data_IF_769447778548
#
_entry.id   IF_769447778548
#
_cell.length_a   1.000
_cell.length_b   1.000
_cell.length_c   1.000
_cell.angle_alpha   90.00
_cell.angle_beta   90.00
_cell.angle_gamma   90.00
#
_symmetry.space_group_name_H-M   'P 1'
#
loop_
_entity.id
_entity.type
_entity.pdbx_description
1 polymer ?
#
# COMPACT_ATOMS: atom_id res chain seq x y z
N UNK A 1 3.81 9.14 13.73
CA UNK A 1 2.16 8.77 13.94
C UNK A 1 2.12 7.52 12.83
N UNK A 2 1.38 6.32 13.39
CA UNK A 2 0.67 5.32 12.47
C UNK A 2 -0.29 5.27 12.20
N UNK A 3 -1.15 5.09 11.05
CA UNK A 3 -2.57 4.85 10.82
C UNK A 3 -2.44 3.76 10.18
N UNK A 4 -3.28 2.44 10.52
CA UNK A 4 -3.36 1.18 10.04
C UNK A 4 -5.14 1.21 9.31
N UNK A 5 -5.64 1.30 7.99
CA UNK A 5 -7.03 0.76 7.47
C UNK A 5 -7.12 -0.19 7.05
N UNK A 6 -7.68 -0.95 7.97
CA UNK A 6 -8.23 -2.35 7.81
C UNK A 6 -9.82 -2.39 6.93
N UNK A 7 -9.41 -3.58 6.38
CA UNK A 7 -11.32 -4.22 5.82
C UNK A 7 -11.52 -5.36 5.67
N UNK A 8 -12.65 -5.91 5.74
CA UNK A 8 -12.60 -7.10 6.23
C UNK A 8 -13.30 -7.93 4.52
N UNK A 9 -13.94 -6.90 3.41
CA UNK A 9 -14.24 -7.39 2.22
C UNK A 9 -13.87 -6.65 1.23
N UNK A 10 -13.41 -7.44 0.25
CA UNK A 10 -13.22 -6.33 -1.06
C UNK A 10 -14.29 -5.21 -1.48
N UNK A 11 -13.90 -4.13 -2.20
CA UNK A 11 -15.33 -2.90 -2.71
C UNK A 11 -15.52 -1.87 -1.01
N UNK A 12 -14.93 -2.30 -0.28
CA UNK A 12 -15.49 -1.28 1.16
C UNK A 12 -14.94 0.01 1.12
N UNK A 13 -14.34 0.04 0.29
CA UNK A 13 -13.78 1.58 0.14
C UNK A 13 -12.11 1.94 0.64
N UNK A 14 -11.70 1.00 1.16
CA UNK A 14 -10.45 0.61 1.82
C UNK A 14 -9.49 1.65 1.51
N UNK A 15 -9.04 1.08 -0.16
CA UNK A 15 -7.92 2.21 -0.78
C UNK A 15 -8.05 3.44 -1.12
N UNK A 16 -9.63 4.18 -1.21
CA UNK A 16 -9.77 5.11 -1.59
C UNK A 16 -9.53 6.01 -0.26
N UNK A 17 -10.23 5.38 1.41
CA UNK A 17 -10.11 6.57 2.34
C UNK A 17 -8.41 6.67 2.65
N UNK A 18 -8.01 5.57 2.79
CA UNK A 18 -6.28 5.32 2.96
C UNK A 18 -5.73 6.12 1.88
N UNK A 19 -5.97 6.15 0.78
CA UNK A 19 -5.04 7.50 -0.29
C UNK A 19 -5.71 8.59 0.19
N UNK A 20 -6.64 9.23 0.11
CA UNK A 20 -7.44 10.38 0.63
C UNK A 20 -6.54 11.01 1.89
N UNK A 21 -6.63 10.46 2.77
CA UNK A 21 -5.94 10.28 4.49
C UNK A 21 -4.07 10.36 4.15
N UNK A 22 -3.70 10.07 3.02
CA UNK A 22 -2.08 10.01 3.04
C UNK A 22 -2.26 11.41 2.49
N UNK A 23 -2.78 11.61 1.29
CA UNK A 23 -2.69 13.00 0.93
C UNK A 23 -3.10 14.36 1.75
N UNK A 24 -4.11 14.12 2.29
CA UNK A 24 -4.26 15.49 3.26
C UNK A 24 -3.45 15.62 4.25
N UNK A 25 -2.46 14.84 5.05
CA UNK A 25 -1.76 14.56 6.14
C UNK A 25 -0.27 14.66 5.35
N UNK A 26 -0.40 14.78 4.19
CA UNK A 26 1.43 14.16 3.70
C UNK A 26 2.34 13.71 4.27
N UNK A 27 1.15 12.31 4.00
CA UNK A 27 2.18 11.22 4.83
C UNK A 27 2.45 10.14 4.29
N UNK A 28 3.63 9.06 4.42
CA UNK A 28 4.27 8.20 3.54
C UNK A 28 2.86 7.15 3.00
N UNK A 29 2.73 6.45 2.12
CA UNK A 29 1.52 5.62 1.80
C UNK A 29 2.50 4.38 1.49
N UNK A 30 1.34 3.30 2.49
CA UNK A 30 2.24 1.94 2.07
C UNK A 30 1.08 0.98 1.79
N UNK A 31 1.03 0.44 0.69
CA UNK A 31 0.35 -0.59 0.30
C UNK A 31 0.46 -1.99 0.79
N UNK A 32 0.09 -2.37 1.96
CA UNK A 32 -0.03 -4.01 2.60
C UNK A 32 -1.08 -5.06 1.72
N UNK A 33 -1.58 -4.85 0.61
CA UNK A 33 -2.46 -5.64 0.33
C UNK A 33 -1.62 -6.64 -0.64
N UNK A 34 -1.44 -7.99 -0.76
CA UNK A 34 -0.69 -8.52 -1.48
C UNK A 34 -1.50 -9.09 -2.73
N UNK A 35 -2.72 -8.82 -2.40
CA UNK A 35 -3.37 -9.40 -4.05
C UNK A 35 -3.72 -8.43 -5.05
N UNK A 36 -4.20 -7.15 -4.27
CA UNK A 36 -4.68 -5.62 -5.28
C UNK A 36 -4.26 -4.57 -4.49
N UNK A 37 -3.04 -4.81 -4.96
CA UNK A 37 -2.09 -2.90 -4.15
C UNK A 37 -2.65 -1.86 -5.49
N UNK A 38 -3.76 -1.61 -5.09
CA UNK A 38 -4.51 -0.14 -5.78
C UNK A 38 -4.01 0.90 -5.70
N UNK A 39 -3.45 1.27 -4.41
CA UNK A 39 -3.45 2.59 -4.10
C UNK A 39 -2.05 3.53 -5.09
N UNK A 40 -1.86 2.91 -6.17
CA UNK A 40 -1.16 3.67 -7.55
C UNK A 40 -1.90 4.11 -8.24
N UNK A 41 -3.12 3.43 -8.71
CA UNK A 41 -4.55 4.58 -9.18
C UNK A 41 -4.66 5.92 -9.00
N UNK A 42 -4.76 6.06 -7.12
CA UNK A 42 -4.94 7.69 -6.65
C UNK A 42 -3.80 8.20 -6.72
N UNK A 43 -2.78 7.94 -6.25
CA UNK A 43 -1.76 8.57 -6.46
C UNK A 43 -0.70 9.07 -6.81
N UNK A 44 -0.68 8.47 -8.11
CA UNK A 44 -0.38 8.49 -9.57
C UNK A 44 1.42 8.56 -9.16
N UNK A 45 2.27 7.60 -8.28
CA UNK A 45 3.35 8.24 -8.20
C UNK A 45 4.66 8.21 -9.54
N UNK A 46 5.18 9.38 -9.55
CA UNK A 46 6.58 9.60 -10.47
C UNK A 46 7.78 8.82 -9.47
N UNK A 47 9.27 8.92 -10.63
CA UNK A 47 10.12 8.33 -10.12
C UNK A 47 10.19 7.09 -9.66
N UNK A 48 9.51 6.06 -10.27
CA UNK A 48 9.27 4.59 -8.90
C UNK A 48 10.65 4.37 -9.41
N UNK A 49 11.34 3.31 -7.97
CA UNK A 49 12.61 2.65 -7.75
C UNK A 49 12.24 1.00 -7.73
N UNK A 50 12.77 0.44 -8.20
CA UNK A 50 12.37 -1.30 -8.08
C UNK A 50 13.70 -1.55 -7.11
N UNK A 51 13.67 -2.77 -6.37
CA UNK A 51 14.70 -3.30 -6.41
C UNK A 51 14.23 -4.93 -6.17
N UNK A 52 15.36 -5.77 -6.61
CA UNK A 52 15.23 -7.35 -6.05
C UNK A 52 15.33 -7.62 -4.53
N UNK A 53 13.94 -8.45 -4.21
CA UNK A 53 14.26 -8.81 -2.77
C UNK A 53 14.56 -10.54 -2.75
N UNK A 54 14.67 -11.35 -1.86
CA UNK A 54 15.08 -12.21 -1.78
C UNK A 54 14.65 -13.06 -0.44
N UNK A 55 13.86 -14.22 -0.06
CA UNK A 55 13.73 -14.74 0.74
C UNK A 55 14.25 -15.99 1.39
N UNK A 56 14.74 -16.20 2.58
CA UNK A 56 15.89 -16.90 3.16
C UNK A 56 14.66 -18.49 2.71
N UNK A 57 14.85 -19.50 2.42
CA UNK A 57 14.87 -20.72 1.89
C UNK A 57 15.45 -21.44 3.09
N UNK A 58 14.62 -22.15 3.68
CA UNK A 58 15.13 -23.16 5.05
C UNK A 58 16.14 -24.08 4.02
N UNK A 59 17.72 -24.63 4.43
CA UNK A 59 17.79 -25.80 3.89
C UNK A 59 17.79 -27.28 4.76
N UNK A 60 17.49 -28.17 4.57
CA UNK A 60 17.70 -29.65 5.01
C UNK A 60 18.82 -30.14 5.29
#
# INVERSE_FOLDING_TARGET
MNIVVLSGKGGTGKTTISTNLALLLKANYIDCDVEEPNGFIFLQPENLHTKAVEVEIPKI
#
